data_IF_696578923374
#
_entry.id   IF_696578923374
#
_cell.length_a   1.000
_cell.length_b   1.000
_cell.length_c   1.000
_cell.angle_alpha   90.00
_cell.angle_beta   90.00
_cell.angle_gamma   90.00
#
_symmetry.space_group_name_H-M   'P 1'
#
loop_
_entity.id
_entity.type
_entity.pdbx_description
1 polymer ?
#
# COMPACT_ATOMS: atom_id res chain seq x y z
N UNK A 1 52.38 -30.66 -10.40
CA UNK A 1 52.61 -29.59 -10.46
C UNK A 1 51.36 -28.65 -9.99
N UNK A 2 51.12 -28.18 -8.78
CA UNK A 2 50.05 -28.00 -8.14
C UNK A 2 49.98 -26.83 -8.59
N UNK A 3 48.74 -26.67 -9.08
CA UNK A 3 47.53 -25.57 -9.82
C UNK A 3 47.50 -24.35 -8.33
N UNK A 4 48.16 -23.29 -8.39
CA UNK A 4 48.01 -22.41 -7.71
C UNK A 4 46.44 -21.57 -8.25
N UNK A 5 45.68 -21.92 -6.34
CA UNK A 5 44.47 -21.36 -6.61
C UNK A 5 44.86 -19.93 -6.75
N UNK A 6 44.64 -19.65 -7.74
CA UNK A 6 44.01 -18.15 -7.89
C UNK A 6 43.07 -17.26 -6.92
N UNK A 7 43.77 -16.86 -5.93
CA UNK A 7 43.11 -16.16 -4.87
C UNK A 7 42.72 -14.75 -5.06
N UNK A 8 41.81 -14.72 -5.61
CA UNK A 8 41.55 -13.16 -5.70
C UNK A 8 42.09 -12.61 -4.93
N UNK A 9 42.26 -11.24 -5.14
CA UNK A 9 42.56 -10.26 -3.89
C UNK A 9 41.25 -9.90 -3.79
N UNK A 10 40.96 -9.72 -1.96
CA UNK A 10 39.59 -9.13 -2.03
C UNK A 10 39.61 -7.76 -2.98
N UNK A 11 38.29 -7.05 -3.96
CA UNK A 11 38.60 -6.26 -4.30
C UNK A 11 38.24 -4.45 -2.93
N UNK A 12 39.03 -3.98 -3.30
CA UNK A 12 38.90 -2.92 -2.64
C UNK A 12 37.65 -1.99 -2.47
N UNK A 13 36.78 -2.18 -1.19
CA UNK A 13 35.73 -1.71 -1.42
C UNK A 13 35.17 -0.06 -2.01
N UNK A 14 35.17 0.32 -2.66
CA UNK A 14 34.44 1.13 -3.75
C UNK A 14 33.72 2.10 -2.78
N UNK A 15 33.75 3.53 -2.11
CA UNK A 15 32.61 4.25 -1.58
C UNK A 15 31.77 4.36 -2.72
N UNK A 16 30.48 3.83 -2.46
CA UNK A 16 28.80 4.49 -3.46
C UNK A 16 28.06 5.10 -2.82
N UNK A 17 28.36 6.04 -1.72
CA UNK A 17 27.18 6.76 -1.28
C UNK A 17 26.28 6.07 0.44
N UNK A 18 27.02 5.29 0.27
CA UNK A 18 26.34 4.52 1.22
C UNK A 18 27.32 3.99 2.62
N UNK A 19 27.37 5.36 3.05
CA UNK A 19 28.57 5.20 4.53
C UNK A 19 28.32 3.92 4.92
N UNK A 20 27.18 3.21 5.94
CA UNK A 20 27.13 1.99 6.51
C UNK A 20 27.61 1.01 6.38
N UNK A 21 27.03 0.47 4.34
CA UNK A 21 27.29 -0.58 4.09
C UNK A 21 28.88 -0.66 3.49
N UNK A 22 29.50 0.55 3.07
CA UNK A 22 30.81 0.73 2.72
C UNK A 22 31.40 0.45 3.87
N UNK A 23 31.81 1.51 5.31
CA UNK A 23 32.14 1.10 6.24
C UNK A 23 32.62 -0.36 6.77
N UNK A 24 31.16 -0.91 6.89
CA UNK A 24 31.15 -2.52 7.18
C UNK A 24 32.30 -3.00 6.15
N UNK A 25 32.07 -3.56 4.95
CA UNK A 25 32.74 -3.98 4.12
C UNK A 25 34.04 -3.63 4.41
N UNK A 26 34.53 -2.40 4.15
CA UNK A 26 36.04 -1.35 4.49
C UNK A 26 36.58 -2.23 5.96
N UNK A 27 35.54 -1.73 6.81
CA UNK A 27 36.26 -2.32 8.22
C UNK A 27 36.78 -3.96 8.09
N UNK A 28 35.40 -4.61 7.45
CA UNK A 28 35.70 -6.17 7.43
C UNK A 28 37.39 -6.49 6.74
N UNK A 29 37.50 -6.01 5.47
CA UNK A 29 38.83 -5.84 4.66
C UNK A 29 40.01 -5.29 5.17
N UNK A 30 39.87 -4.21 6.33
CA UNK A 30 41.43 -3.86 7.06
C UNK A 30 41.20 -4.83 8.00
N UNK A 31 40.16 -5.51 8.87
CA UNK A 31 40.27 -6.50 10.19
C UNK A 31 41.20 -7.61 9.49
N UNK A 32 40.51 -8.06 8.29
CA UNK A 32 41.41 -9.25 7.22
C UNK A 32 42.57 -9.04 6.71
N UNK A 33 43.04 -7.65 7.12
CA UNK A 33 44.61 -7.72 6.76
C UNK A 33 45.39 -7.05 7.82
N UNK A 34 44.84 -7.11 9.04
CA UNK A 34 45.32 -6.76 10.52
C UNK A 34 45.81 -5.31 10.60
N UNK A 35 44.77 -4.53 10.00
CA UNK A 35 45.55 -2.95 9.43
C UNK A 35 44.29 -2.35 10.35
N UNK A 36 43.17 -2.87 11.31
CA UNK A 36 42.17 -2.15 11.72
C UNK A 36 42.45 -1.27 13.03
N UNK A 37 43.74 -2.07 13.65
CA UNK A 37 43.76 -1.30 15.11
C UNK A 37 44.80 0.50 14.86
N UNK A 38 45.42 0.37 13.43
CA UNK A 38 45.80 1.68 13.43
C UNK A 38 44.70 2.53 13.15
N UNK A 39 43.77 2.30 12.50
CA UNK A 39 42.56 3.23 11.83
C UNK A 39 41.66 3.61 13.39
N UNK A 40 41.86 2.44 14.28
CA UNK A 40 40.53 2.87 15.35
C UNK A 40 41.49 3.30 16.52
N UNK A 41 42.49 3.13 16.96
CA UNK A 41 43.56 3.77 17.67
C UNK A 41 44.59 4.89 17.32
N UNK A 42 44.64 4.83 16.80
CA UNK A 42 45.64 5.43 15.64
C UNK A 42 47.35 5.34 15.94
N UNK A 43 48.08 5.86 15.08
CA UNK A 43 49.75 5.68 15.80
C UNK A 43 50.10 6.14 16.79
N UNK A 44 50.05 4.98 18.16
CA UNK A 44 50.56 5.97 19.24
C UNK A 44 52.09 6.68 19.04
N UNK A 45 52.05 8.02 19.11
CA UNK A 45 53.24 8.51 19.23
C UNK A 45 54.01 8.06 20.32
N UNK A 46 55.13 7.30 20.33
CA UNK A 46 55.93 6.67 21.54
C UNK A 46 56.52 7.79 22.50
N UNK A 47 55.00 7.92 23.84
CA UNK A 47 55.12 9.00 24.88
C UNK A 47 56.57 9.07 25.88
N UNK A 48 57.88 8.46 25.37
CA UNK A 48 58.84 8.52 26.32
C UNK A 48 60.09 9.00 25.61
N UNK A 49 60.78 9.86 26.47
CA UNK A 49 61.85 10.53 26.41
C UNK A 49 63.25 10.09 25.81
N UNK A 50 63.08 8.12 26.12
CA UNK A 50 64.25 7.54 25.19
C UNK A 50 63.40 6.48 24.81
N UNK A 51 63.16 5.66 23.48
CA UNK A 51 62.20 4.70 23.05
C UNK A 51 62.96 3.45 23.38
N UNK A 52 63.05 2.17 24.27
CA UNK A 52 63.59 1.44 24.06
C UNK A 52 63.42 0.75 22.19
N UNK A 53 64.43 -0.24 21.48
CA UNK A 53 64.61 -0.27 20.90
C UNK A 53 63.25 -1.51 19.87
N UNK A 54 62.81 -2.19 21.33
CA UNK A 54 61.44 -3.00 21.11
C UNK A 54 60.12 -1.98 20.59
N UNK A 55 60.15 -0.55 21.30
CA UNK A 55 59.16 0.39 21.26
C UNK A 55 59.08 1.26 19.94
N UNK A 56 61.13 1.75 19.11
CA UNK A 56 60.89 1.78 17.93
C UNK A 56 60.32 1.14 16.98
N UNK A 57 60.40 -0.26 16.80
CA UNK A 57 60.49 -1.33 16.16
C UNK A 57 58.99 -1.49 16.00
N UNK A 58 58.24 -1.69 17.14
CA UNK A 58 56.74 -1.31 17.05
C UNK A 58 56.25 -0.37 16.68
N UNK A 59 56.53 0.75 16.80
CA UNK A 59 56.43 2.15 16.17
C UNK A 59 56.20 2.46 14.70
N UNK A 60 57.75 1.39 14.25
CA UNK A 60 57.69 2.03 12.89
C UNK A 60 56.75 0.88 12.07
N UNK A 61 56.82 -0.60 12.53
CA UNK A 61 55.41 -1.36 12.12
C UNK A 61 54.34 -0.62 12.16
N UNK A 62 53.73 0.24 13.12
CA UNK A 62 52.36 0.63 13.15
C UNK A 62 52.43 1.83 12.11
N UNK A 63 53.48 2.65 11.60
CA UNK A 63 53.68 3.53 11.00
C UNK A 63 53.29 3.16 9.31
N UNK A 64 54.28 1.76 9.19
CA UNK A 64 53.93 0.91 7.61
C UNK A 64 52.52 0.30 7.50
N UNK A 65 51.96 0.38 8.92
CA UNK A 65 50.85 -0.10 8.85
C UNK A 65 49.21 1.10 8.26
N UNK A 66 49.73 2.22 8.98
CA UNK A 66 48.68 3.27 8.87
C UNK A 66 49.25 3.73 7.17
N UNK A 67 50.40 3.67 6.46
CA UNK A 67 50.69 3.70 4.97
C UNK A 67 50.00 2.91 4.15
N UNK A 68 50.16 1.18 4.42
CA UNK A 68 48.80 0.74 3.88
C UNK A 68 47.56 0.42 3.91
N UNK A 69 47.28 0.98 5.13
CA UNK A 69 45.78 1.44 5.46
C UNK A 69 45.22 2.69 4.35
N UNK A 70 45.97 3.89 4.77
CA UNK A 70 46.12 4.99 3.95
C UNK A 70 45.90 4.97 2.62
N UNK A 71 46.42 3.69 1.62
CA UNK A 71 46.15 3.22 0.41
C UNK A 71 45.45 2.54 -0.22
N UNK A 72 44.81 1.90 0.76
CA UNK A 72 43.07 1.48 1.08
C UNK A 72 42.62 2.31 0.90
N UNK A 73 42.19 3.04 1.98
CA UNK A 73 41.65 4.33 1.91
C UNK A 73 41.30 5.42 0.56
N UNK A 74 42.92 5.67 0.39
CA UNK A 74 42.82 6.34 -0.89
C UNK A 74 42.12 5.78 -2.58
N UNK A 75 42.19 4.07 -2.18
CA UNK A 75 41.94 3.43 -3.40
C UNK A 75 40.11 3.45 -3.10
N UNK A 76 39.80 3.28 -1.93
CA UNK A 76 38.19 3.10 -2.27
C UNK A 76 37.41 4.55 -2.03
N UNK A 77 38.34 5.95 -1.95
CA UNK A 77 37.49 6.91 -2.37
C UNK A 77 37.91 7.66 -3.57
N UNK A 78 36.62 7.91 -3.96
CA UNK A 78 36.96 9.19 -5.58
C UNK A 78 37.62 10.82 -5.20
N UNK A 79 37.82 11.13 -5.92
CA UNK A 79 38.94 12.23 -5.70
C UNK A 79 38.05 13.48 -5.13
N UNK A 80 36.22 13.37 -5.57
CA UNK A 80 35.62 14.13 -4.96
C UNK A 80 35.59 14.70 -3.03
N UNK A 81 35.66 13.21 -3.03
CA UNK A 81 35.23 12.78 -1.76
C UNK A 81 37.09 13.31 -0.85
N UNK A 82 37.72 13.08 -1.68
CA UNK A 82 39.11 13.42 -0.80
C UNK A 82 39.29 14.43 -0.75
N UNK A 83 38.61 15.29 -1.72
CA UNK A 83 38.81 17.10 -1.52
C UNK A 83 38.49 17.72 -0.39
N UNK A 84 37.23 16.51 0.09
CA UNK A 84 36.66 17.23 1.20
C UNK A 84 36.44 16.86 2.52
N UNK A 85 37.80 16.02 2.40
CA UNK A 85 38.71 15.82 4.18
C UNK A 85 39.95 16.85 3.98
N UNK A 86 39.74 17.40 5.51
CA UNK A 86 40.85 18.13 5.96
C UNK A 86 42.11 17.55 6.23
N UNK A 87 41.97 16.64 7.01
CA UNK A 87 42.85 15.78 7.91
C UNK A 87 43.47 14.83 7.41
N UNK A 88 44.20 14.75 6.55
CA UNK A 88 44.74 13.43 5.65
C UNK A 88 46.37 12.77 5.72
N UNK A 89 45.83 12.95 7.21
CA UNK A 89 47.90 12.82 7.85
C UNK A 89 47.77 11.38 7.85
N UNK A 90 46.56 10.29 8.82
CA UNK A 90 46.87 9.37 8.89
C UNK A 90 45.41 9.00 8.80
N UNK A 91 45.39 7.21 8.49
CA UNK A 91 43.80 6.00 8.34
C UNK A 91 43.21 6.84 9.50
N UNK A 92 43.12 7.02 10.69
CA UNK A 92 42.67 7.17 11.63
C UNK A 92 41.65 8.62 11.25
N UNK A 93 42.67 9.64 10.84
CA UNK A 93 41.67 11.13 10.80
C UNK A 93 40.88 11.10 9.55
N UNK A 94 41.38 10.26 8.23
CA UNK A 94 40.54 9.82 7.25
C UNK A 94 39.37 9.31 7.22
N UNK A 95 39.37 7.92 7.97
CA UNK A 95 38.27 7.35 8.47
C UNK A 95 37.16 7.77 9.52
N UNK A 96 37.68 8.96 10.09
CA UNK A 96 36.83 9.85 11.28
C UNK A 96 36.06 10.71 10.92
N UNK A 97 36.70 11.64 10.03
CA UNK A 97 36.11 12.30 9.34
C UNK A 97 35.23 12.20 7.93
N UNK A 98 35.33 10.15 7.16
CA UNK A 98 34.40 10.28 6.13
C UNK A 98 33.14 9.89 7.75
N UNK A 99 33.40 9.00 8.84
CA UNK A 99 32.12 8.65 9.57
C UNK A 99 31.55 10.06 9.83
N UNK A 100 32.16 11.41 10.42
CA UNK A 100 31.05 12.35 10.65
C UNK A 100 30.49 13.10 9.60
N UNK A 101 31.33 12.88 8.45
CA UNK A 101 30.43 13.51 7.16
C UNK A 101 29.06 12.64 6.78
N UNK A 102 29.72 11.59 6.44
CA UNK A 102 28.57 10.73 5.94
C UNK A 102 27.52 10.09 6.95
N UNK A 103 28.00 9.52 8.33
CA UNK A 103 27.26 8.39 9.39
C UNK A 103 25.79 9.75 9.40
N UNK A 104 25.97 11.03 10.08
CA UNK A 104 24.77 12.28 10.14
C UNK A 104 23.71 11.78 8.67
N UNK A 105 24.69 12.05 7.36
CA UNK A 105 23.64 12.23 6.57
C UNK A 105 23.18 10.98 6.16
N UNK A 106 23.73 9.87 6.28
CA UNK A 106 23.02 8.49 5.84
C UNK A 106 21.85 7.73 7.42
N UNK A 107 22.54 8.26 8.58
CA UNK A 107 21.22 8.05 8.94
C UNK A 107 20.32 8.90 9.21
N UNK A 108 20.28 10.10 8.87
CA UNK A 108 18.93 11.00 8.35
C UNK A 108 18.62 10.26 7.08
N UNK A 109 19.04 10.15 6.08
CA UNK A 109 18.36 9.80 4.76
C UNK A 109 17.85 8.12 5.39
N UNK A 110 18.03 7.39 6.12
CA UNK A 110 17.57 5.84 6.37
C UNK A 110 16.06 6.66 7.16
N UNK A 111 16.29 7.15 8.31
CA UNK A 111 15.14 7.73 9.05
C UNK A 111 14.16 8.08 8.46
N UNK A 112 14.27 9.30 7.08
CA UNK A 112 13.16 9.54 6.29
C UNK A 112 12.59 8.65 5.48
N UNK A 113 13.54 7.76 4.75
CA UNK A 113 12.99 6.64 4.48
C UNK A 113 12.20 5.78 4.83
N UNK A 114 12.50 5.64 6.09
CA UNK A 114 12.00 4.87 7.07
C UNK A 114 10.18 5.55 7.34
N UNK A 115 10.62 6.96 7.49
CA UNK A 115 9.26 7.46 7.48
C UNK A 115 8.57 7.42 6.34
N UNK A 116 8.88 7.67 5.21
CA UNK A 116 8.19 7.62 3.73
C UNK A 116 7.37 6.10 3.52
N UNK A 117 8.29 5.12 3.68
CA UNK A 117 7.86 3.40 3.73
C UNK A 117 6.75 3.32 4.59
N UNK A 118 6.59 3.91 5.97
CA UNK A 118 4.99 3.86 7.16
C UNK A 118 4.12 4.57 6.15
N UNK A 119 4.88 5.86 5.62
CA UNK A 119 3.76 6.43 4.51
C UNK A 119 3.27 5.61 3.62
N UNK A 120 3.82 4.84 2.78
CA UNK A 120 3.56 4.22 1.58
C UNK A 120 3.04 3.36 2.15
N UNK A 121 2.82 1.98 3.27
CA UNK A 121 2.24 1.07 3.88
C UNK A 121 0.93 1.33 4.23
N UNK A 122 0.75 2.49 4.83
CA UNK A 122 -0.62 3.58 5.25
C UNK A 122 -1.18 4.15 4.22
N UNK A 123 -0.97 4.41 3.01
CA UNK A 123 -1.35 5.12 2.00
C UNK A 123 -2.84 4.30 1.44
N UNK A 124 -3.70 4.85 1.66
CA UNK A 124 -4.95 4.31 1.19
C UNK A 124 -5.93 5.39 0.39
N UNK A 125 -6.64 4.91 -0.63
CA UNK A 125 -8.08 5.98 -0.79
C UNK A 125 -8.77 6.71 -0.31
N UNK A 126 -9.19 7.66 -0.01
CA UNK A 126 -10.03 8.21 1.03
C UNK A 126 -11.35 8.05 0.68
N UNK A 127 -12.28 8.61 1.45
CA UNK A 127 -13.58 7.91 0.84
C UNK A 127 -14.24 9.32 0.09
N UNK A 128 -14.62 9.86 -1.50
CA UNK A 128 -14.97 10.80 -1.49
C UNK A 128 -13.84 11.69 -2.49
N UNK A 129 -12.32 10.58 -2.46
CA UNK A 129 -11.23 11.18 -2.99
C UNK A 129 -10.90 10.97 -4.36
N UNK A 130 -10.84 12.03 -5.62
CA UNK A 130 -10.99 10.76 -6.32
C UNK A 130 -9.81 10.29 -6.97
N UNK A 131 -9.89 9.20 -8.20
CA UNK A 131 -8.40 8.00 -8.54
C UNK A 131 -7.53 8.67 -8.32
N UNK A 132 -7.69 10.18 -10.03
CA UNK A 132 -6.25 11.13 -9.90
C UNK A 132 -5.83 11.94 -8.70
N UNK A 133 -6.10 12.20 -7.88
CA UNK A 133 -5.57 12.48 -6.19
C UNK A 133 -5.20 11.75 -5.75
N UNK A 134 -5.61 10.67 -5.37
CA UNK A 134 -5.31 9.45 -5.21
C UNK A 134 -3.75 8.37 -5.49
N UNK A 135 -3.61 8.38 -6.77
CA UNK A 135 -2.21 8.12 -7.54
C UNK A 135 -1.30 9.27 -7.27
N UNK A 136 -2.04 10.53 -7.86
CA UNK A 136 -0.58 11.78 -7.16
C UNK A 136 -0.34 11.42 -6.22
N UNK A 137 -1.03 11.24 -5.26
CA UNK A 137 -0.48 10.89 -3.82
C UNK A 137 0.88 9.88 -3.33
N UNK A 138 0.30 8.40 -4.08
CA UNK A 138 0.81 7.54 -3.84
C UNK A 138 2.70 7.49 -5.25
N UNK A 139 2.31 8.59 -6.46
CA UNK A 139 3.17 8.15 -7.00
C UNK A 139 4.13 9.84 -6.49
N UNK A 140 4.13 10.70 -5.54
CA UNK A 140 5.15 11.81 -5.02
C UNK A 140 5.68 10.85 -3.71
N UNK A 141 5.08 9.86 -2.97
CA UNK A 141 5.67 9.05 -1.67
C UNK A 141 6.62 8.07 -2.97
N UNK A 142 6.49 7.19 -3.66
CA UNK A 142 7.66 6.53 -4.22
C UNK A 142 8.90 7.39 -4.75
N UNK A 143 8.00 8.92 -5.74
CA UNK A 143 9.10 9.46 -6.04
C UNK A 143 10.10 9.95 -5.03
N UNK A 144 9.40 10.19 -3.69
CA UNK A 144 10.57 10.59 -2.28
C UNK A 144 11.03 9.53 -2.02
N UNK A 145 10.82 7.81 -2.18
CA UNK A 145 11.65 6.63 -1.98
C UNK A 145 12.47 6.77 -2.90
N UNK A 146 12.43 6.71 -4.15
CA UNK A 146 12.97 6.42 -4.92
C UNK A 146 14.47 7.91 -4.95
N UNK A 147 13.95 8.86 -4.72
CA UNK A 147 15.23 9.78 -4.55
C UNK A 147 16.04 9.76 -3.05
N UNK A 148 15.62 8.61 -1.92
CA UNK A 148 16.25 8.46 -0.89
C UNK A 148 17.09 7.35 -1.28
N UNK A 149 16.88 6.73 -2.76
CA UNK A 149 17.88 5.30 -2.62
C UNK A 149 17.40 4.05 -2.95
N UNK A 150 15.48 3.72 -2.40
CA UNK A 150 15.05 2.41 -2.58
C UNK A 150 14.94 2.54 -3.94
N UNK A 151 15.28 1.24 -4.73
CA UNK A 151 14.35 0.84 -5.82
C UNK A 151 12.84 -0.04 -6.12
N UNK A 152 11.86 1.12 -6.34
CA UNK A 152 10.81 0.62 -6.20
C UNK A 152 10.50 -0.07 -7.86
N UNK A 153 10.05 -1.07 -7.75
CA UNK A 153 9.56 -1.49 -9.22
C UNK A 153 8.23 -0.77 -9.28
N UNK A 154 7.84 -0.48 -10.70
CA UNK A 154 6.58 -0.06 -10.77
C UNK A 154 5.74 -0.97 -10.44
N UNK A 155 5.50 -2.32 -11.07
CA UNK A 155 5.22 -3.44 -10.85
C UNK A 155 4.42 -3.22 -9.58
N UNK A 156 5.14 -2.99 -8.43
CA UNK A 156 5.10 -3.24 -6.57
C UNK A 156 4.18 -1.43 -6.32
N UNK A 157 4.56 -1.13 -7.27
CA UNK A 157 3.39 0.45 -7.13
C UNK A 157 1.94 -0.11 -8.11
N UNK A 158 2.26 -0.47 -8.60
CA UNK A 158 0.71 -0.92 -9.50
C UNK A 158 -0.41 -1.94 -8.64
N UNK A 159 0.63 -2.82 -7.81
CA UNK A 159 -0.07 -4.02 -6.93
C UNK A 159 -0.24 -3.00 -5.57
N UNK A 160 0.40 -2.22 -5.18
CA UNK A 160 -0.10 -1.21 -4.08
C UNK A 160 -1.42 -0.20 -4.34
N UNK A 161 -1.41 0.29 -5.29
CA UNK A 161 -3.04 0.98 -5.96
C UNK A 161 -3.93 -0.11 -5.82
N UNK A 162 -3.90 -1.12 -6.42
CA UNK A 162 -4.81 -2.10 -6.59
C UNK A 162 -5.60 -2.77 -4.91
N UNK A 163 -4.83 -3.07 -3.95
CA UNK A 163 -4.72 -3.43 -2.55
C UNK A 163 -5.14 -1.91 -1.89
N UNK A 164 -4.80 -1.31 -2.29
CA UNK A 164 -5.55 0.23 -1.42
C UNK A 164 -6.46 0.98 -1.85
N UNK A 165 -6.81 0.72 -3.37
CA UNK A 165 -8.44 1.53 -3.45
C UNK A 165 -9.52 0.62 -2.44
N UNK A 166 -10.18 2.05 -2.33
CA UNK A 166 -11.88 1.41 -1.81
C UNK A 166 -12.40 0.92 -2.24
N UNK A 167 -13.37 0.03 -1.57
CA UNK A 167 -14.49 -0.81 -1.89
C UNK A 167 -15.10 -1.04 -2.79
N UNK A 168 -15.67 0.13 -2.98
CA UNK A 168 -16.13 0.41 -4.88
C UNK A 168 -15.69 0.33 -6.05
N UNK A 169 -14.31 0.11 -5.35
CA UNK A 169 -13.56 -0.28 -6.73
C UNK A 169 -12.96 -1.84 -6.75
N UNK A 170 -13.37 -2.08 -5.89
CA UNK A 170 -13.26 -3.97 -5.85
C UNK A 170 -13.58 -4.80 -7.08
N UNK A 171 -15.05 -4.81 -7.97
CA UNK A 171 -15.02 -5.17 -8.89
C UNK A 171 -14.24 -4.88 -10.10
N UNK A 172 -13.80 -3.39 -10.17
CA UNK A 172 -12.84 -3.36 -11.61
C UNK A 172 -11.53 -3.94 -10.90
N UNK A 173 -11.09 -3.76 -9.61
CA UNK A 173 -10.01 -4.85 -9.44
C UNK A 173 -9.71 -6.35 -9.87
N UNK A 174 -10.63 -7.04 -9.79
CA UNK A 174 -11.19 -8.05 -9.85
C UNK A 174 -10.89 -8.43 -11.38
N UNK A 175 -12.07 -7.46 -11.98
CA UNK A 175 -12.13 -7.51 -13.94
C UNK A 175 -10.56 -7.27 -13.87
N UNK A 176 -9.45 -6.24 -13.74
CA UNK A 176 -8.14 -5.93 -13.92
C UNK A 176 -7.48 -7.45 -13.73
N UNK A 177 -7.66 -7.75 -12.58
CA UNK A 177 -6.55 -8.56 -11.83
C UNK A 177 -6.99 -10.07 -13.01
N UNK A 178 -7.78 -10.61 -13.31
CA UNK A 178 -8.76 -11.23 -14.44
C UNK A 178 -8.03 -10.95 -15.60
N UNK A 179 -8.21 -9.88 -16.56
CA UNK A 179 -8.00 -9.46 -17.86
C UNK A 179 -6.88 -9.50 -18.66
N UNK A 180 -5.44 -8.79 -17.26
CA UNK A 180 -4.71 -7.74 -17.33
C UNK A 180 -3.55 -8.69 -16.60
N UNK A 181 -2.14 -9.13 -17.27
CA UNK A 181 -1.22 -9.39 -16.63
C UNK A 181 -0.55 -8.08 -16.05
N UNK A 182 -1.02 -8.27 -14.56
CA UNK A 182 -0.02 -7.49 -13.54
C UNK A 182 1.17 -6.71 -13.63
N UNK A 183 1.89 -7.95 -13.82
CA UNK A 183 3.75 -7.60 -14.59
C UNK A 183 3.97 -7.01 -15.19
N UNK A 184 3.47 -6.44 -16.41
CA UNK A 184 3.34 -5.83 -17.86
C UNK A 184 2.48 -4.63 -17.40
N UNK A 185 1.62 -4.60 -16.43
CA UNK A 185 0.59 -3.32 -16.48
C UNK A 185 1.81 -2.44 -16.10
N UNK A 186 1.47 -0.83 -16.73
CA UNK A 186 2.00 0.32 -16.74
C UNK A 186 0.96 1.16 -15.11
N UNK A 187 1.41 1.70 -15.13
CA UNK A 187 1.00 3.35 -14.12
C UNK A 187 -0.06 3.78 -14.84
N UNK A 188 0.38 3.89 -16.03
CA UNK A 188 -1.05 5.03 -16.91
C UNK A 188 -2.20 4.37 -17.06
N UNK A 189 -1.91 2.52 -17.81
CA UNK A 189 -2.87 1.93 -18.07
C UNK A 189 -3.67 1.69 -16.75
N UNK A 190 -3.23 1.47 -15.62
CA UNK A 190 -4.43 1.82 -14.94
C UNK A 190 -4.66 2.30 -14.33
N UNK A 191 -4.39 3.74 -14.35
CA UNK A 191 -5.23 5.02 -14.19
C UNK A 191 -6.22 5.29 -15.31
N UNK A 192 -6.09 5.27 -16.91
CA UNK A 192 -6.94 4.65 -17.39
C UNK A 192 -8.04 4.59 -17.55
N UNK A 193 -7.59 2.83 -16.87
CA UNK A 193 -8.66 2.26 -16.62
C UNK A 193 -9.38 2.42 -15.53
N UNK A 194 -8.74 2.59 -14.54
CA UNK A 194 -9.55 3.31 -12.84
C UNK A 194 -10.53 4.33 -13.66
N UNK A 195 -9.60 5.58 -14.26
CA UNK A 195 -10.85 6.58 -14.76
C UNK A 195 -11.73 6.49 -15.36
N UNK A 196 -12.15 5.50 -16.25
CA UNK A 196 -13.07 5.00 -17.18
C UNK A 196 -14.36 4.54 -16.29
N UNK A 197 -14.10 4.18 -15.34
CA UNK A 197 -14.79 3.25 -14.24
C UNK A 197 -15.00 4.52 -13.13
N UNK A 198 -14.55 5.82 -12.82
CA UNK A 198 -15.02 6.22 -12.13
C UNK A 198 -15.79 7.56 -12.76
N UNK A 199 -15.65 7.65 -13.62
CA UNK A 199 -16.61 8.30 -14.86
C UNK A 199 -17.72 7.42 -14.80
N UNK A 200 -18.19 6.21 -15.12
CA UNK A 200 -19.18 5.21 -15.22
C UNK A 200 -20.46 5.37 -13.74
N UNK A 201 -19.75 5.41 -12.55
CA UNK A 201 -20.04 4.85 -11.63
C UNK A 201 -20.52 6.47 -10.89
N UNK A 202 -20.03 7.70 -11.40
CA UNK A 202 -20.29 9.39 -11.26
C UNK A 202 -21.75 9.17 -11.73
N UNK A 203 -21.73 8.89 -13.35
CA UNK A 203 -23.08 8.44 -13.96
C UNK A 203 -24.21 8.03 -12.99
N UNK A 204 -23.91 6.64 -12.55
CA UNK A 204 -24.86 6.01 -11.59
C UNK A 204 -25.44 6.59 -10.86
N UNK A 205 -24.68 7.57 -9.80
CA UNK A 205 -25.09 8.39 -8.77
C UNK A 205 -26.58 8.97 -9.28
N UNK A 206 -26.15 10.19 -10.15
CA UNK A 206 -27.02 10.64 -10.52
C UNK A 206 -28.18 10.40 -11.17
N UNK A 207 -28.52 9.44 -11.84
CA UNK A 207 -29.45 8.42 -12.03
C UNK A 207 -30.47 7.96 -10.87
N UNK A 208 -29.65 7.20 -9.91
CA UNK A 208 -30.63 6.97 -8.52
C UNK A 208 -31.10 8.32 -7.66
N UNK A 209 -30.88 9.48 -7.87
CA UNK A 209 -31.35 10.37 -7.17
C UNK A 209 -32.45 10.93 -8.20
N UNK A 210 -32.69 10.83 -9.62
CA UNK A 210 -33.77 10.60 -10.05
C UNK A 210 -34.91 9.66 -9.91
N UNK A 211 -34.66 8.36 -9.60
CA UNK A 211 -35.58 7.45 -9.25
C UNK A 211 -35.89 7.37 -8.02
N UNK A 212 -35.59 8.73 -6.95
CA UNK A 212 -36.65 8.23 -5.66
C UNK A 212 -37.76 9.65 -6.10
N UNK A 213 -38.72 8.29 -6.24
CA UNK A 213 -40.08 8.91 -6.15
C UNK A 213 -40.04 9.13 -4.75
N UNK A 214 -40.32 10.24 -4.47
CA UNK A 214 -41.05 11.19 -3.29
C UNK A 214 -42.33 10.20 -2.63
N UNK A 215 -42.05 8.79 -1.96
CA UNK A 215 -43.45 8.64 -1.11
C UNK A 215 -43.10 9.83 0.34
N UNK A 216 -43.58 10.89 0.08
CA UNK A 216 -43.65 11.88 1.13
C UNK A 216 -44.60 11.35 2.35
N UNK A 217 -43.56 11.04 2.89
CA UNK A 217 -43.93 10.46 4.63
C UNK A 217 -44.49 11.60 5.81
N UNK A 218 -45.60 12.08 4.86
CA UNK A 218 -46.56 13.36 6.00
C UNK A 218 -46.90 12.59 7.40
N UNK A 219 -45.91 12.32 8.00
CA UNK A 219 -46.28 12.19 9.59
C UNK A 219 -46.23 14.05 10.32
N UNK A 220 -48.19 14.74 10.04
CA UNK A 220 -47.90 15.77 10.57
C UNK A 220 -49.15 15.73 11.64
N UNK A 221 -49.08 15.28 12.87
CA UNK A 221 -50.44 16.54 13.71
C UNK A 221 -51.30 16.41 13.72
N UNK A 222 -51.97 15.38 14.09
CA UNK A 222 -53.23 15.46 15.02
C UNK A 222 -53.73 16.92 15.91
N UNK A 223 -54.60 17.73 15.37
CA UNK A 223 -54.37 19.04 15.44
C UNK A 223 -56.36 19.07 15.61
N UNK A 224 -56.67 18.70 17.25
CA UNK A 224 -58.35 19.06 17.32
C UNK A 224 -58.53 20.44 17.43
N UNK A 225 -59.24 21.38 16.22
CA UNK A 225 -59.81 22.19 16.36
C UNK A 225 -61.07 22.45 15.53
N UNK A 226 -61.96 22.53 16.63
CA UNK A 226 -63.35 22.92 16.01
C UNK A 226 -63.52 24.40 15.21
N UNK A 227 -64.82 24.61 14.32
CA UNK A 227 -64.79 25.93 13.43
C UNK A 227 -65.88 25.66 12.42
N UNK A 228 -67.15 25.88 12.54
CA UNK A 228 -68.29 26.13 12.00
C UNK A 228 -68.71 27.02 11.13
N UNK A 229 -69.61 26.67 9.54
CA UNK A 229 -69.81 27.64 8.73
C UNK A 229 -69.43 28.30 7.50
N UNK A 230 -69.85 27.55 6.52
CA UNK A 230 -70.99 28.59 5.55
C UNK A 230 -69.92 29.26 4.13
N UNK A 231 -69.67 28.11 3.23
CA UNK A 231 -69.55 28.52 2.15
C UNK A 231 -69.71 27.70 0.75
N UNK A 232 -70.90 28.46 0.28
CA UNK A 232 -70.92 27.61 -1.19
C UNK A 232 -70.34 27.53 -2.14
N UNK A 233 -69.49 26.47 -2.41
CA UNK A 233 -68.65 26.36 -3.63
C UNK A 233 -68.99 25.66 -4.92
N UNK A 234 -69.25 26.09 -6.12
CA UNK A 234 -69.85 25.02 -6.94
C UNK A 234 -68.96 24.27 -7.73
N UNK A 235 -69.35 23.51 -8.24
CA UNK A 235 -69.48 22.03 -8.69
C UNK A 235 -67.74 22.30 -9.92
N UNK A 236 -67.08 21.00 -8.85
CA UNK A 236 -66.51 20.73 -9.85
C UNK A 236 -66.43 19.52 -10.46
N UNK A 237 -67.06 19.57 -12.09
CA UNK A 237 -67.46 17.86 -12.42
C UNK A 237 -66.13 16.73 -12.35
N UNK A 238 -66.63 15.60 -11.90
CA UNK A 238 -66.13 14.15 -11.53
C UNK A 238 -65.67 13.93 -12.95
N UNK A 239 -63.99 14.26 -13.14
CA UNK A 239 -63.84 14.41 -14.24
C UNK A 239 -64.00 12.57 -14.98
N UNK A 240 -64.72 12.21 -16.49
CA UNK A 240 -64.71 10.91 -16.53
C UNK A 240 -63.54 10.56 -16.46
N UNK A 241 -63.16 9.29 -16.02
CA UNK A 241 -61.98 8.66 -16.02
C UNK A 241 -62.41 7.64 -16.95
N UNK A 242 -61.43 7.79 -17.84
CA UNK A 242 -61.56 6.80 -19.32
C UNK A 242 -61.00 5.12 -18.98
N UNK A 243 -62.55 4.31 -18.72
CA UNK A 243 -62.36 3.28 -18.60
C UNK A 243 -61.78 2.95 -19.60
N UNK A 244 -61.30 3.13 -20.59
CA UNK A 244 -61.30 2.19 -21.63
C UNK A 244 -59.28 2.01 -21.91
N UNK A 245 -58.74 1.84 -20.58
CA UNK A 245 -57.14 1.31 -20.86
C UNK A 245 -57.08 1.00 -19.40
N UNK A 246 -57.99 0.78 -18.23
CA UNK A 246 -58.43 -0.07 -17.47
C UNK A 246 -58.52 -1.37 -17.50
N UNK A 247 -57.07 -2.25 -17.61
CA UNK A 247 -57.31 -3.73 -17.35
C UNK A 247 -58.26 -4.45 -15.96
N UNK A 248 -58.85 -5.27 -16.12
CA UNK A 248 -59.53 -6.07 -14.62
C UNK A 248 -58.23 -7.35 -14.57
N UNK A 249 -58.31 -6.95 -13.34
CA UNK A 249 -57.37 -7.73 -12.61
C UNK A 249 -57.88 -9.37 -12.80
N UNK A 250 -59.00 -9.66 -12.65
CA UNK A 250 -59.88 -10.68 -12.78
C UNK A 250 -59.75 -11.43 -14.39
N UNK A 251 -60.70 -10.78 -15.63
CA UNK A 251 -60.61 -11.33 -16.64
C UNK A 251 -59.51 -10.97 -17.82
N UNK A 252 -58.71 -10.03 -17.95
CA UNK A 252 -57.36 -9.12 -18.32
C UNK A 252 -58.01 -8.18 -19.57
N UNK A 253 -59.19 -7.75 -19.31
CA UNK A 253 -60.50 -7.19 -20.23
C UNK A 253 -60.20 -5.96 -20.17
N UNK A 254 -60.17 -5.19 -20.97
CA UNK A 254 -60.37 -3.88 -20.62
C UNK A 254 -61.73 -3.29 -20.14
N UNK A 255 -61.80 -2.03 -19.76
CA UNK A 255 -63.49 -1.30 -19.39
C UNK A 255 -64.12 -1.06 -17.99
N UNK A 256 -63.17 -1.84 -16.99
CA UNK A 256 -63.78 -1.74 -15.91
C UNK A 256 -62.35 -2.72 -14.61
N UNK A 257 -63.24 -1.86 -13.37
CA UNK A 257 -62.30 -2.91 -12.52
C UNK A 257 -62.71 -4.31 -11.80
N UNK A 258 -61.80 -4.76 -11.20
CA UNK A 258 -62.31 -5.98 -10.64
C UNK A 258 -63.43 -6.59 -9.64
N UNK A 259 -63.77 -5.53 -9.54
CA UNK A 259 -64.86 -5.32 -8.11
C UNK A 259 -66.67 -5.35 -9.32
N UNK A 260 -66.59 -4.74 -10.85
CA UNK A 260 -67.09 -4.85 -11.27
C UNK A 260 -67.10 -5.84 -12.67
N UNK A 261 -66.75 -6.99 -12.20
CA UNK A 261 -66.26 -8.02 -13.11
C UNK A 261 -67.67 -8.77 -12.92
N UNK A 262 -68.29 -8.94 -13.97
CA UNK A 262 -69.69 -10.05 -14.21
C UNK A 262 -69.02 -11.85 -14.39
N UNK A 263 -67.65 -12.07 -14.54
CA UNK A 263 -67.34 -13.14 -14.19
C UNK A 263 -66.57 -13.65 -13.26
N UNK A 264 -66.78 -13.13 -12.16
CA UNK A 264 -66.60 -13.76 -10.55
C UNK A 264 -66.51 -15.08 -10.27
N UNK A 265 -65.42 -16.17 -10.02
CA UNK A 265 -65.00 -16.93 -9.83
C UNK A 265 -64.82 -18.24 -11.05
N UNK A 266 -63.14 -18.20 -11.36
CA UNK A 266 -62.87 -19.34 -11.43
C UNK A 266 -61.27 -19.41 -11.78
N UNK A 267 -60.74 -20.12 -10.44
CA UNK A 267 -59.26 -21.18 -10.02
C UNK A 267 -58.20 -19.97 -10.14
N UNK A 268 -57.67 -20.23 -9.39
CA UNK A 268 -56.25 -19.92 -9.00
C UNK A 268 -55.80 -21.74 -8.79
N UNK A 269 -55.04 -22.53 -9.75
CA UNK A 269 -54.23 -23.34 -9.66
C UNK A 269 -53.24 -23.37 -10.93
N UNK A 270 -51.80 -24.04 -10.88
CA UNK A 270 -50.97 -23.73 -11.59
C UNK A 270 -50.18 -22.68 -11.78
N UNK A 271 -49.16 -22.83 -10.47
CA UNK A 271 -47.64 -22.56 -11.12
C UNK A 271 -46.68 -22.76 -9.83
N UNK A 272 -46.47 -23.83 -9.52
CA UNK A 272 -45.67 -23.86 -8.11
C UNK A 272 -44.88 -25.37 -8.34
N UNK A 273 -44.17 -25.48 -9.27
CA UNK A 273 -43.44 -26.69 -9.90
C UNK A 273 -42.26 -26.61 -10.40
N UNK A 274 -41.78 -25.65 -10.44
CA UNK A 274 -40.13 -25.44 -10.08
C UNK A 274 -39.26 -24.83 -9.25
N UNK A 275 -39.31 -25.05 -8.68
CA UNK A 275 -38.19 -24.10 -7.02
C UNK A 275 -37.89 -25.37 -5.88
N UNK A 276 -37.95 -26.85 -6.36
CA UNK A 276 -37.26 -27.63 -5.23
C UNK A 276 -35.94 -27.89 -5.03
N UNK A 277 -35.26 -27.84 -6.60
CA UNK A 277 -34.15 -28.38 -6.97
C UNK A 277 -32.92 -28.08 -6.49
N UNK A 278 -32.76 -26.70 -6.21
CA UNK A 278 -31.41 -25.71 -5.86
C UNK A 278 -31.64 -26.38 -3.60
N UNK A 279 -32.56 -26.62 -3.16
CA UNK A 279 -32.45 -26.97 -1.48
C UNK A 279 -31.70 -27.67 -0.90
N UNK A 280 -31.36 -29.08 -1.55
CA UNK A 280 -30.84 -29.46 -0.92
C UNK A 280 -29.31 -30.64 -1.61
N UNK A 281 -28.65 -29.33 -1.20
CA UNK A 281 -26.91 -29.85 -1.01
C UNK A 281 -26.18 -28.78 0.04
N UNK A 282 -26.68 -29.38 1.37
CA UNK A 282 -25.77 -28.48 2.82
C UNK A 282 -25.45 -30.43 3.46
N UNK A 283 -24.98 -31.07 2.94
CA UNK A 283 -24.65 -32.19 3.97
C UNK A 283 -23.87 -31.52 5.18
N UNK A 284 -24.68 -31.57 6.14
CA UNK A 284 -23.93 -31.71 7.55
C UNK A 284 -22.11 -32.47 7.74
N UNK A 285 -21.34 -31.62 8.44
CA UNK A 285 -20.57 -32.19 8.96
C UNK A 285 -20.48 -32.50 10.49
N UNK A 286 -20.70 -33.20 10.98
CA UNK A 286 -21.26 -33.99 12.45
C UNK A 286 -19.72 -33.80 13.19
N UNK A 287 -19.65 -32.60 14.11
CA UNK A 287 -18.66 -32.38 15.24
C UNK A 287 -19.37 -33.38 16.50
N UNK A 288 -18.39 -34.91 16.45
CA UNK A 288 -17.75 -35.23 17.95
C UNK A 288 -17.26 -34.96 18.72
N UNK A 289 -18.01 -34.19 19.57
CA UNK A 289 -17.41 -34.07 21.15
C UNK A 289 -17.76 -35.22 22.17
N UNK A 290 -17.06 -35.69 22.27
CA UNK A 290 -16.74 -36.83 23.21
C UNK A 290 -15.94 -36.39 24.40
N UNK A 291 -16.67 -35.89 25.54
CA UNK A 291 -15.79 -35.56 26.80
C UNK A 291 -16.52 -36.59 27.82
N UNK A 292 -14.80 -36.68 28.63
CA UNK A 292 -15.03 -37.69 29.96
C UNK A 292 -15.06 -39.04 30.27
N UNK A 293 -13.61 -39.46 30.04
CA UNK A 293 -13.59 -40.06 31.49
C UNK A 293 -11.97 -39.74 32.50
N UNK A 294 -12.55 -39.36 33.80
CA UNK A 294 -11.47 -39.15 34.55
C UNK A 294 -10.42 -40.08 35.02
N UNK A 295 -9.07 -39.87 35.51
CA UNK A 295 -8.71 -39.96 36.63
C UNK A 295 -8.80 -41.60 37.17
N UNK A 296 -7.70 -41.82 37.58
CA UNK A 296 -7.29 -42.46 38.63
C UNK A 296 -5.89 -43.18 38.72
N UNK A 297 -4.79 -42.77 39.40
CA UNK A 297 -3.88 -43.39 40.21
C UNK A 297 -2.75 -44.53 39.43
N UNK A 298 -1.37 -43.91 39.95
CA UNK A 298 -0.58 -43.82 40.14
C UNK A 298 0.98 -43.83 39.24
#
# INVERSE_FOLDING_TARGET
MATDGAFVQPAVPRFDGYYSHWAMLMENFLRSKEYWVVVENGVSAAAEVTPTEAQKKTYEEQKLKDLKAKNYLFQALDRSILETIINKDTAKSIWDSMKQKYQGTTRVKRAHLQALRKEYEIVHMKEGESVNEYIARVLVITNKMKANGEDLREVAVVEKILRSLTPNFNYVVCSIEESKDISMLSIDELQSSLLVHEQRMSNTVHDEHALKVTHGNQYAGRGRGRGNFGGRGRGRGRQSFDRSTVECYACHKLGHFQWECKKGVANFAESQAENEEYMLLMAYVEKGDEREQRETDM
#
